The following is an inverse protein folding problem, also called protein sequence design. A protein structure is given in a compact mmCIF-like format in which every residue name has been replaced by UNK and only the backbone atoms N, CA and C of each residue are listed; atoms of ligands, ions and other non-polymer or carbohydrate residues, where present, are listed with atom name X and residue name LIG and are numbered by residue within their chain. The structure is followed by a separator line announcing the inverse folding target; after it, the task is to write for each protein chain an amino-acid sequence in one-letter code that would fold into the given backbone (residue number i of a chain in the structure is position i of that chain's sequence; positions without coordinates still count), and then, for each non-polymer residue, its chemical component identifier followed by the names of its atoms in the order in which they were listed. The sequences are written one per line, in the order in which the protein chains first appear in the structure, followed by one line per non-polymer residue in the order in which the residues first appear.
data_IF_442184498895
#
_entry.id   IF_442184498895
#
_cell.length_a   1.000
_cell.length_b   1.000
_cell.length_c   1.000
_cell.angle_alpha   90.00
_cell.angle_beta   90.00
_cell.angle_gamma   90.00
#
_symmetry.space_group_name_H-M   'P 1'
#
loop_
_entity.id
_entity.type
_entity.pdbx_description
1 polymer ?
#
# COMPACT_ATOMS: atom_id res chain seq x y z
N UNK A 1 2.45 14.88 -0.08
CA UNK A 1 3.58 14.44 -0.63
C UNK A 1 4.72 14.69 -1.84
N UNK A 2 5.84 14.41 -0.97
CA UNK A 2 6.99 14.89 -2.01
C UNK A 2 7.33 14.08 -2.93
N UNK A 3 7.42 14.03 -3.87
CA UNK A 3 8.44 13.45 -4.58
C UNK A 3 9.66 14.08 -5.45
N UNK A 4 11.13 13.19 -5.66
CA UNK A 4 12.19 13.53 -6.36
C UNK A 4 12.94 12.76 -7.20
N UNK A 5 12.68 13.09 -7.85
CA UNK A 5 13.10 12.40 -9.16
C UNK A 5 14.88 13.31 -10.06
N UNK A 6 15.78 12.15 -9.55
CA UNK A 6 17.14 12.53 -10.37
C UNK A 6 17.56 11.64 -11.52
N UNK A 7 17.67 11.78 -12.52
CA UNK A 7 17.90 10.82 -13.95
C UNK A 7 19.40 11.70 -14.27
N UNK A 8 20.04 11.05 -14.75
CA UNK A 8 21.77 11.57 -15.21
C UNK A 8 22.19 10.36 -15.48
N UNK A 9 22.46 10.43 -17.10
CA UNK A 9 23.13 9.25 -18.19
C UNK A 9 22.38 7.94 -17.98
N UNK A 10 23.02 6.58 -16.98
CA UNK A 10 22.25 6.04 -16.81
C UNK A 10 22.17 5.28 -15.36
N UNK A 11 21.74 6.46 -14.51
CA UNK A 11 21.42 6.37 -13.38
C UNK A 11 19.95 7.23 -13.24
N UNK A 12 19.55 6.47 -12.26
CA UNK A 12 17.83 7.02 -11.64
C UNK A 12 17.48 6.72 -10.51
N UNK A 13 17.69 8.02 -9.85
CA UNK A 13 16.60 8.04 -8.47
C UNK A 13 15.53 8.60 -8.04
N UNK A 14 14.50 7.90 -7.62
CA UNK A 14 13.32 8.13 -7.37
C UNK A 14 13.32 8.29 -5.93
N UNK A 15 12.41 8.93 -5.12
CA UNK A 15 12.59 9.60 -3.82
C UNK A 15 11.24 9.61 -3.74
N UNK A 16 10.30 9.14 -2.75
CA UNK A 16 9.18 9.57 -2.48
C UNK A 16 8.78 9.46 -0.60
N UNK A 17 7.82 10.57 -0.91
CA UNK A 17 7.55 10.73 0.99
C UNK A 17 6.08 11.10 0.78
N UNK A 18 5.69 10.17 1.59
CA UNK A 18 4.05 10.23 1.69
C UNK A 18 3.64 10.09 3.34
N UNK A 19 3.24 11.95 3.57
CA UNK A 19 2.74 11.91 4.56
C UNK A 19 1.08 12.28 4.76
N UNK A 20 -0.02 11.21 5.87
CA UNK A 20 -0.94 11.90 5.19
C UNK A 20 -1.67 11.32 6.85
N UNK A 21 -2.74 12.09 7.26
CA UNK A 21 -3.36 12.10 8.95
C UNK A 21 -4.75 12.56 8.12
N UNK A 22 -5.36 11.51 8.82
CA UNK A 22 -6.97 12.08 8.46
C UNK A 22 -7.77 11.32 10.07
N UNK A 23 -8.54 12.04 10.33
CA UNK A 23 -8.65 12.33 12.02
C UNK A 23 -10.33 13.20 11.74
N UNK A 24 -11.11 12.45 12.62
CA UNK A 24 -12.30 12.93 12.95
C UNK A 24 -12.06 13.31 14.82
N UNK A 25 -12.86 14.19 14.46
CA UNK A 25 -13.68 14.51 16.30
C UNK A 25 -15.31 13.13 16.39
N UNK A 26 -15.01 13.08 17.86
CA UNK A 26 -16.08 12.26 17.85
C UNK A 26 -16.93 12.76 18.79
N UNK A 27 -18.29 12.61 18.83
CA UNK A 27 -19.16 12.83 19.66
C UNK A 27 -19.36 12.07 20.81
N UNK A 28 -19.19 12.46 22.24
CA UNK A 28 -19.10 11.90 23.20
C UNK A 28 -20.69 10.68 23.09
N UNK A 29 -21.39 10.68 22.53
CA UNK A 29 -22.64 9.18 22.24
C UNK A 29 -21.73 8.48 21.13
N UNK A 30 -21.19 8.75 20.53
CA UNK A 30 -20.13 7.76 19.75
C UNK A 30 -19.18 7.06 20.17
N UNK A 31 -18.22 7.79 21.01
CA UNK A 31 -17.01 6.90 21.62
C UNK A 31 -17.49 7.57 23.32
N UNK A 32 -17.12 7.19 24.09
CA UNK A 32 -17.28 7.39 25.28
C UNK A 32 -15.78 7.58 26.25
N UNK A 33 -15.13 6.74 25.21
CA UNK A 33 -13.45 6.57 25.69
C UNK A 33 -12.91 8.21 25.24
N UNK A 34 -12.97 8.02 23.83
CA UNK A 34 -12.18 8.66 22.83
C UNK A 34 -12.60 9.78 22.26
N UNK A 35 -11.77 11.03 22.05
CA UNK A 35 -12.23 12.13 21.80
C UNK A 35 -12.21 12.45 20.13
N UNK A 36 -11.67 11.47 19.10
CA UNK A 36 -11.08 11.54 17.54
C UNK A 36 -10.94 10.53 17.57
N UNK A 37 -11.31 9.89 16.09
CA UNK A 37 -11.09 8.40 15.59
C UNK A 37 -10.09 8.89 13.95
N UNK A 38 -9.42 8.14 13.91
CA UNK A 38 -8.41 8.12 12.79
C UNK A 38 -9.00 7.12 11.71
N UNK A 39 -9.00 7.69 10.61
CA UNK A 39 -9.88 7.27 9.56
C UNK A 39 -8.68 6.55 8.24
N UNK A 40 -7.44 7.38 8.60
CA UNK A 40 -6.82 7.32 7.59
C UNK A 40 -4.93 7.53 7.97
N UNK A 41 -4.21 6.99 8.25
CA UNK A 41 -2.97 7.58 8.60
C UNK A 41 -1.51 6.88 7.45
N UNK A 42 -0.84 7.40 7.45
CA UNK A 42 0.40 6.82 6.58
C UNK A 42 1.72 7.71 6.46
N UNK A 43 2.81 7.34 7.47
CA UNK A 43 4.11 7.45 7.06
C UNK A 43 5.13 6.60 5.95
N UNK A 44 4.83 7.47 4.76
CA UNK A 44 6.00 6.32 4.02
C UNK A 44 7.20 6.93 3.33
N UNK A 45 8.43 6.48 3.24
CA UNK A 45 9.59 6.49 2.85
C UNK A 45 9.63 5.38 1.84
N UNK A 46 9.67 6.16 0.71
CA UNK A 46 10.27 5.15 -1.04
C UNK A 46 11.18 5.88 -1.76
N UNK A 47 12.53 4.73 -1.45
CA UNK A 47 13.62 5.28 -2.38
C UNK A 47 13.89 4.22 -3.45
N UNK A 48 13.77 4.11 -4.87
CA UNK A 48 13.85 3.26 -6.00
C UNK A 48 15.32 3.82 -6.68
N UNK A 49 16.42 3.14 -6.29
CA UNK A 49 17.51 3.75 -6.91
C UNK A 49 17.53 2.19 -8.80
N UNK A 50 17.53 2.70 -9.78
CA UNK A 50 17.89 2.21 -10.97
C UNK A 50 19.12 2.17 -11.76
N UNK A 51 19.91 1.65 -12.04
CA UNK A 51 21.03 1.68 -13.09
C UNK A 51 20.41 0.90 -14.68
N UNK A 52 20.55 1.83 -15.60
CA UNK A 52 20.12 1.35 -16.91
C UNK A 52 21.03 -0.05 -17.29
N UNK A 53 20.13 -1.08 -17.82
CA UNK A 53 20.75 -2.51 -17.97
C UNK A 53 20.76 -2.05 -19.48
N UNK A 54 19.79 -2.36 -20.37
CA UNK A 54 20.10 -2.48 -21.42
C UNK A 54 18.28 -2.01 -22.19
N UNK A 55 18.64 -1.15 -23.46
CA UNK A 55 16.76 -0.57 -23.89
C UNK A 55 16.27 0.04 -22.67
N UNK A 56 15.05 -0.44 -22.36
CA UNK A 56 13.70 0.02 -21.36
C UNK A 56 14.13 -1.15 -20.09
N UNK A 57 15.08 -1.26 -20.06
CA UNK A 57 15.36 -2.46 -18.42
C UNK A 57 16.43 -1.82 -17.61
N UNK A 58 16.60 -1.63 -16.41
CA UNK A 58 16.86 -1.48 -15.20
C UNK A 58 17.06 -2.31 -14.22
N UNK A 59 18.33 -2.52 -13.66
CA UNK A 59 18.76 -3.10 -12.21
C UNK A 59 18.37 -2.16 -10.99
N UNK A 60 17.58 -2.73 -10.35
CA UNK A 60 17.18 -1.55 -9.33
C UNK A 60 17.73 -2.65 -7.95
N UNK A 61 17.28 -1.04 -7.15
CA UNK A 61 16.73 -1.28 -5.30
C UNK A 61 15.89 -0.75 -5.12
N UNK A 62 15.17 -1.77 -4.62
CA UNK A 62 14.02 -0.86 -3.63
C UNK A 62 13.91 -0.65 -2.23
N UNK A 63 13.72 0.36 -2.25
CA UNK A 63 13.91 0.59 -0.52
C UNK A 63 12.97 1.36 -0.07
N UNK A 64 11.73 0.48 0.90
CA UNK A 64 10.72 1.09 1.48
C UNK A 64 10.96 1.24 3.25
N UNK A 65 9.99 2.09 3.83
CA UNK A 65 9.81 2.18 5.10
C UNK A 65 8.02 3.18 5.51
N UNK A 66 7.55 2.34 6.15
CA UNK A 66 6.18 2.47 5.90
C UNK A 66 5.76 1.94 7.53
N UNK A 67 5.28 3.54 8.05
CA UNK A 67 4.26 3.12 9.89
C UNK A 67 3.47 4.15 9.88
N UNK A 68 2.85 4.30 10.84
CA UNK A 68 1.97 4.78 11.85
C UNK A 68 2.28 5.60 12.34
N UNK A 69 1.53 6.94 12.70
CA UNK A 69 2.43 8.18 12.91
C UNK A 69 1.50 8.04 14.37
N UNK A 70 0.00 8.14 14.87
CA UNK A 70 -0.70 8.48 15.98
C UNK A 70 -1.71 7.22 16.23
N UNK A 71 -1.77 6.99 17.40
CA UNK A 71 -2.52 5.87 17.85
C UNK A 71 -3.68 5.83 17.69
N UNK A 72 -4.31 4.65 17.03
CA UNK A 72 -5.55 5.18 16.66
C UNK A 72 -6.28 3.57 17.62
N UNK A 73 -7.37 3.62 17.81
CA UNK A 73 -8.05 2.98 18.92
C UNK A 73 -9.08 2.22 18.51
N UNK A 74 -9.77 0.82 18.91
CA UNK A 74 -11.16 0.60 18.86
C UNK A 74 -11.96 1.63 19.02
N UNK A 75 -13.23 1.58 18.80
CA UNK A 75 -14.35 2.25 19.13
C UNK A 75 -14.73 1.38 20.53
N UNK A 76 -15.11 2.66 21.84
CA UNK A 76 -15.13 1.88 22.99
C UNK A 76 -14.61 1.17 23.65
N UNK A 77 -13.28 1.24 23.27
CA UNK A 77 -12.31 0.18 24.16
C UNK A 77 -10.80 0.79 23.90
N UNK A 78 -9.68 0.36 25.28
CA UNK A 78 -8.45 0.83 25.13
C UNK A 78 -7.21 0.32 23.95
N UNK A 79 -8.26 -0.90 23.62
CA UNK A 79 -7.11 -1.97 22.19
C UNK A 79 -7.22 -0.88 21.35
N UNK A 80 -5.48 -0.62 21.21
CA UNK A 80 -5.00 -0.28 20.08
C UNK A 80 -5.29 -0.85 18.63
N UNK A 81 -5.44 0.22 17.99
CA UNK A 81 -5.65 -0.80 16.12
C UNK A 81 -4.39 -0.29 15.69
N UNK A 82 -3.38 0.65 16.05
CA UNK A 82 -2.25 1.08 15.38
C UNK A 82 -1.17 2.34 16.42
N UNK A 83 -0.27 2.23 16.37
CA UNK A 83 0.45 3.46 17.00
C UNK A 83 1.65 3.76 16.32
N UNK A 84 1.91 4.85 16.88
CA UNK A 84 3.86 4.87 16.53
C UNK A 84 4.18 3.76 16.13
N UNK A 85 5.09 3.68 15.39
CA UNK A 85 5.96 2.29 14.83
C UNK A 85 5.44 0.83 14.92
N UNK A 86 3.53 0.74 15.10
CA UNK A 86 3.26 -0.32 15.70
C UNK A 86 1.70 -0.29 14.89
N UNK A 87 2.43 -1.01 13.50
CA UNK A 87 3.37 -1.66 12.90
C UNK A 87 4.38 -0.43 11.99
N UNK A 88 5.45 -0.90 11.92
CA UNK A 88 5.88 -0.40 11.11
C UNK A 88 7.09 -1.61 10.41
N UNK A 89 6.95 -1.17 9.19
CA UNK A 89 7.22 -2.67 7.81
C UNK A 89 8.91 -1.15 7.49
N UNK A 90 9.88 -2.43 7.10
CA UNK A 90 10.66 -2.20 5.99
C UNK A 90 11.35 -2.99 5.05
N UNK A 91 10.81 -2.70 3.80
CA UNK A 91 11.23 -3.58 2.52
C UNK A 91 12.03 -3.34 1.86
N UNK A 92 13.23 -3.54 1.17
CA UNK A 92 14.41 -3.58 0.75
C UNK A 92 14.11 -5.14 -0.34
N UNK A 93 14.81 -4.49 -1.98
CA UNK A 93 14.53 -5.14 -2.79
C UNK A 93 15.45 -5.42 -3.89
N UNK A 94 16.00 -5.94 -4.33
CA UNK A 94 16.95 -6.43 -5.68
C UNK A 94 16.46 -6.84 -7.06
N UNK A 95 15.97 -5.93 -8.29
CA UNK A 95 16.05 -7.23 -8.95
C UNK A 95 15.91 -6.11 -10.51
N UNK A 96 14.70 -6.15 -11.59
CA UNK A 96 14.97 -5.10 -12.34
C UNK A 96 13.65 -4.53 -12.88
N UNK A 97 13.58 -3.32 -13.43
CA UNK A 97 12.21 -2.25 -13.54
C UNK A 97 12.27 -2.36 -15.00
N UNK A 98 11.05 -2.69 -15.58
CA UNK A 98 11.21 -2.48 -17.26
C UNK A 98 10.25 -1.30 -17.35
N UNK A 99 10.64 0.02 -18.30
CA UNK A 99 9.70 0.62 -18.25
C UNK A 99 9.38 0.99 -19.59
N UNK A 100 8.14 1.64 -20.41
CA UNK A 100 7.31 1.38 -21.28
C UNK A 100 6.67 2.74 -21.12
N UNK A 101 6.92 3.61 -22.05
CA UNK A 101 6.18 5.18 -22.39
C UNK A 101 6.28 4.98 -23.90
N UNK A 102 4.94 4.68 -24.33
CA UNK A 102 4.50 4.95 -25.64
C UNK A 102 3.61 5.92 -25.85
N UNK A 103 3.52 6.68 -26.99
CA UNK A 103 2.57 7.69 -27.65
C UNK A 103 1.77 7.25 -28.96
N UNK A 104 0.68 7.49 -28.75
CA UNK A 104 0.19 6.91 -29.89
C UNK A 104 0.01 7.73 -30.88
N UNK A 105 0.45 7.75 -31.91
CA UNK A 105 0.62 9.19 -33.00
C UNK A 105 -0.75 8.91 -33.55
N UNK A 106 -1.78 8.03 -34.07
CA UNK A 106 -2.91 8.29 -34.43
C UNK A 106 -4.07 8.10 -33.78
N UNK A 107 -4.21 8.71 -32.54
CA UNK A 107 -5.23 9.49 -32.12
C UNK A 107 -4.26 10.40 -31.17
N UNK A 108 -5.20 11.43 -31.22
CA UNK A 108 -4.40 12.76 -30.17
C UNK A 108 -4.55 12.36 -28.51
N UNK A 109 -4.14 12.60 -27.75
CA UNK A 109 -3.65 12.56 -26.57
C UNK A 109 -4.00 10.55 -25.64
N UNK A 110 -3.61 9.90 -26.89
CA UNK A 110 -3.48 8.54 -26.20
C UNK A 110 -2.04 7.80 -26.03
N UNK A 111 -1.68 7.84 -24.64
CA UNK A 111 -0.64 7.50 -24.48
C UNK A 111 -0.62 5.83 -23.68
N UNK A 112 0.64 5.49 -23.49
CA UNK A 112 0.44 4.40 -22.51
C UNK A 112 1.71 4.58 -21.57
N UNK A 113 1.96 4.67 -20.09
CA UNK A 113 3.07 3.96 -19.22
C UNK A 113 2.87 3.17 -18.54
N UNK A 114 3.82 2.12 -19.01
CA UNK A 114 3.92 0.87 -17.73
C UNK A 114 5.33 0.95 -17.33
N UNK A 115 5.39 0.33 -16.22
CA UNK A 115 6.12 0.24 -15.17
C UNK A 115 6.36 -1.22 -14.39
N UNK A 116 6.96 -1.85 -14.51
CA UNK A 116 7.23 -3.62 -14.13
C UNK A 116 8.71 -3.37 -13.44
N UNK A 117 8.07 -3.22 -11.67
CA UNK A 117 9.70 -4.06 -11.32
C UNK A 117 9.36 -5.11 -10.91
N UNK A 118 10.42 -6.32 -10.84
CA UNK A 118 10.65 -7.12 -10.45
C UNK A 118 11.46 -7.51 -9.20
N UNK A 119 11.18 -7.69 -8.26
CA UNK A 119 12.44 -7.75 -7.51
C UNK A 119 12.83 -8.96 -6.82
N UNK A 120 13.20 -10.51 -7.51
CA UNK A 120 13.34 -11.68 -6.89
C UNK A 120 13.94 -12.24 -5.50
N UNK A 121 14.59 -11.00 -5.43
CA UNK A 121 15.24 -10.87 -3.70
C UNK A 121 14.97 -9.80 -2.87
N UNK A 122 13.75 -10.09 -2.53
CA UNK A 122 13.27 -9.08 -1.62
C UNK A 122 13.04 -9.21 0.42
N UNK A 123 13.63 -8.81 1.07
CA UNK A 123 13.98 -8.69 2.36
C UNK A 123 12.45 -7.56 3.06
N UNK A 124 11.60 -8.42 4.08
CA UNK A 124 10.46 -7.87 4.50
C UNK A 124 11.14 -7.71 6.09
N UNK A 125 10.31 -6.74 6.86
CA UNK A 125 10.81 -6.66 8.54
C UNK A 125 10.10 -6.14 8.67
N UNK A 126 9.31 -6.40 9.71
CA UNK A 126 8.03 -6.19 10.10
C UNK A 126 8.51 -6.11 11.82
N UNK A 127 8.17 -4.88 12.44
CA UNK A 127 8.27 -4.72 13.70
C UNK A 127 7.54 -3.46 14.22
N UNK A 128 6.66 -4.06 16.07
CA UNK A 128 5.87 -3.20 16.65
C UNK A 128 6.23 -2.79 17.86
N UNK A 129 6.46 -1.46 17.94
CA UNK A 129 6.56 -0.99 19.56
C UNK A 129 5.79 -1.95 20.84
N UNK A 130 4.34 -2.06 20.36
CA UNK A 130 3.13 -2.36 20.93
C UNK A 130 2.99 -4.02 20.91
N UNK A 131 2.79 -4.63 22.36
CA UNK A 131 2.69 -6.07 22.40
C UNK A 131 1.59 -6.28 22.02
N UNK A 132 1.13 -7.60 22.25
CA UNK A 132 -0.24 -8.28 21.75
C UNK A 132 -0.75 -7.98 22.48
N UNK A 133 -0.47 -7.64 24.08
CA UNK A 133 -1.84 -7.31 25.15
C UNK A 133 -2.62 -5.95 24.65
N UNK A 134 -1.73 -4.79 24.24
CA UNK A 134 -2.01 -3.76 24.03
C UNK A 134 -2.77 -3.59 22.63
N UNK A 135 -2.29 -4.24 21.42
CA UNK A 135 -2.59 -4.34 20.41
C UNK A 135 -3.17 -5.67 19.67
N UNK A 136 -3.96 -5.61 18.73
CA UNK A 136 -4.32 -7.11 17.93
C UNK A 136 -3.47 -6.63 17.03
N UNK A 137 -1.97 -7.69 17.54
CA UNK A 137 -0.80 -7.88 16.49
C UNK A 137 -1.33 -9.00 14.81
N UNK A 138 -2.19 -9.81 15.62
CA UNK A 138 -2.61 -10.96 13.94
C UNK A 138 -3.10 -10.22 13.36
N UNK A 139 -3.87 -8.69 13.25
CA UNK A 139 -4.33 -8.00 12.35
C UNK A 139 -3.66 -7.63 11.67
N UNK A 140 -2.41 -7.53 11.96
CA UNK A 140 -1.14 -6.84 10.72
C UNK A 140 -0.41 -8.13 10.73
N UNK A 141 -0.65 -9.31 11.11
CA UNK A 141 0.05 -10.38 10.38
C UNK A 141 0.97 -11.28 10.73
N UNK A 142 1.36 -10.32 12.45
CA UNK A 142 2.23 -10.83 13.10
C UNK A 142 1.81 -12.55 13.63
N UNK A 143 3.25 -13.46 13.34
CA UNK A 143 3.10 -14.52 14.06
C UNK A 143 3.03 -14.53 15.29
N UNK A 144 2.07 -15.61 15.83
CA UNK A 144 2.19 -16.58 17.35
C UNK A 144 3.68 -16.39 17.12
N UNK A 145 4.27 -16.63 18.58
CA UNK A 145 5.63 -17.15 18.95
C UNK A 145 5.23 -19.03 19.40
N UNK A 146 6.13 -19.58 19.14
CA UNK A 146 6.07 -20.87 18.74
C UNK A 146 5.49 -21.70 20.26
N UNK A 147 5.60 -20.69 21.31
CA UNK A 147 5.28 -21.66 22.92
C UNK A 147 3.70 -20.40 23.02
N UNK A 148 3.22 -20.28 22.06
CA UNK A 148 2.16 -19.11 22.63
C UNK A 148 0.85 -20.05 23.56
N UNK A 149 0.91 -21.35 22.90
CA UNK A 149 -0.31 -21.70 23.65
C UNK A 149 0.09 -22.21 25.34
N UNK A 150 1.17 -22.37 25.40
CA UNK A 150 1.45 -22.58 27.28
C UNK A 150 1.96 -21.15 27.85
N UNK A 151 1.61 -19.67 27.43
CA UNK A 151 1.44 -18.90 27.52
C UNK A 151 0.03 -18.66 28.42
N UNK A 152 -0.15 -17.75 29.81
CA UNK A 152 -1.00 -17.15 30.18
C UNK A 152 -1.51 -16.08 29.08
N UNK A 153 -3.07 -15.92 29.23
CA UNK A 153 -3.99 -14.53 28.22
C UNK A 153 -3.03 -13.37 28.80
N UNK A 154 -2.52 -12.96 29.91
CA UNK A 154 -2.21 -11.82 30.26
C UNK A 154 -0.99 -11.32 29.70
N UNK A 155 -0.25 -12.65 28.70
CA UNK A 155 1.20 -12.61 27.91
C UNK A 155 0.85 -12.92 26.78
N UNK A 156 2.18 -11.30 26.37
CA UNK A 156 1.86 -11.21 24.74
C UNK A 156 2.47 -13.12 23.98
N UNK A 157 1.42 -13.12 23.64
CA UNK A 157 1.80 -14.38 22.48
C UNK A 157 1.84 -14.51 21.13
N UNK A 158 2.06 -12.97 20.92
CA UNK A 158 2.77 -12.85 19.83
C UNK A 158 3.96 -12.12 19.26
N UNK A 159 4.94 -12.28 18.47
CA UNK A 159 6.24 -12.12 18.40
C UNK A 159 6.31 -10.13 17.75
N UNK A 160 6.82 -9.66 18.12
CA UNK A 160 6.95 -7.82 18.42
C UNK A 160 7.90 -7.73 16.91
N UNK A 161 8.77 -8.94 16.60
CA UNK A 161 9.55 -8.57 14.93
C UNK A 161 9.53 -9.91 14.21
N UNK A 162 9.06 -9.46 13.35
CA UNK A 162 9.20 -10.74 11.87
C UNK A 162 9.99 -10.50 10.84
N UNK A 163 11.02 -11.43 10.29
CA UNK A 163 11.83 -11.45 9.22
C UNK A 163 11.35 -11.87 7.90
N UNK A 164 10.89 -11.58 6.82
CA UNK A 164 10.91 -12.69 5.67
C UNK A 164 11.63 -12.14 4.27
N UNK A 165 12.03 -13.25 3.75
CA UNK A 165 12.82 -12.93 2.61
C UNK A 165 11.51 -13.98 1.58
N UNK A 166 11.83 -13.14 0.48
CA UNK A 166 10.96 -13.56 -0.86
C UNK A 166 11.13 -12.71 -2.15
N UNK A 167 9.65 -12.78 -2.72
CA UNK A 167 10.09 -12.20 -3.94
C UNK A 167 8.38 -11.29 -4.36
N UNK A 168 9.19 -9.85 -5.16
CA UNK A 168 8.07 -9.18 -4.77
C UNK A 168 8.36 -8.84 -6.79
N UNK A 169 6.39 -8.19 -7.38
CA UNK A 169 6.39 -8.20 -8.30
C UNK A 169 5.22 -7.04 -8.19
N UNK A 170 5.85 -5.78 -9.28
CA UNK A 170 4.83 -4.44 -8.86
C UNK A 170 4.84 -3.81 -10.39
N UNK A 171 4.03 -3.72 -11.00
CA UNK A 171 3.56 -3.17 -12.28
C UNK A 171 2.37 -1.74 -11.92
N UNK A 172 3.05 -1.00 -13.03
CA UNK A 172 1.91 0.15 -12.71
C UNK A 172 1.85 0.76 -14.10
N UNK A 173 0.66 1.04 -14.51
CA UNK A 173 0.08 0.77 -15.58
C UNK A 173 -0.62 2.57 -15.70
N UNK A 174 -0.50 3.38 -16.66
CA UNK A 174 -1.44 4.16 -16.77
C UNK A 174 -1.51 4.62 -18.35
N UNK A 175 -2.54 4.30 -18.68
CA UNK A 175 -3.25 4.70 -19.78
C UNK A 175 -4.55 5.73 -20.38
N UNK A 176 -3.91 6.92 -20.66
CA UNK A 176 -4.55 8.22 -21.34
C UNK A 176 -5.46 7.53 -22.98
N UNK A 177 -6.44 7.20 -22.63
CA UNK A 177 -7.52 6.60 -23.87
C UNK A 177 -7.76 7.86 -25.23
N UNK A 178 -7.99 8.63 -24.20
CA UNK A 178 -8.27 10.29 -24.33
C UNK A 178 -8.11 11.00 -23.82
N UNK A 179 -8.45 12.78 -24.34
CA UNK A 179 -8.30 13.45 -23.41
C UNK A 179 -9.00 13.83 -21.59
N UNK A 180 -10.45 12.83 -22.20
CA UNK A 180 -11.38 12.54 -20.98
C UNK A 180 -11.04 11.59 -20.24
N UNK A 181 -10.62 10.65 -20.67
CA UNK A 181 -10.74 9.28 -20.57
C UNK A 181 -9.19 8.22 -20.03
N UNK A 182 -8.88 8.61 -18.35
CA UNK A 182 -7.75 7.91 -18.13
C UNK A 182 -8.15 6.58 -17.38
N UNK A 183 -7.09 5.49 -17.64
CA UNK A 183 -7.30 3.96 -16.70
C UNK A 183 -5.61 4.07 -15.89
N UNK A 184 -6.12 4.09 -14.65
CA UNK A 184 -4.73 3.80 -14.11
C UNK A 184 -4.88 2.68 -13.14
N UNK A 185 -3.89 1.53 -13.64
CA UNK A 185 -3.94 0.13 -12.88
C UNK A 185 -2.70 -0.20 -12.33
N UNK A 186 -2.24 -0.50 -10.81
CA UNK A 186 -1.82 -0.95 -9.99
C UNK A 186 -1.58 -2.60 -9.64
N UNK A 187 -0.71 -3.10 -9.86
CA UNK A 187 -0.94 -4.49 -9.56
C UNK A 187 0.75 -5.01 -8.62
N UNK A 188 0.45 -5.67 -7.19
CA UNK A 188 1.37 -6.17 -6.70
C UNK A 188 1.06 -7.07 -6.04
N UNK A 189 2.44 -7.80 -6.28
CA UNK A 189 2.24 -9.48 -5.57
C UNK A 189 4.02 -9.54 -4.90
N UNK A 190 3.64 -10.23 -4.11
CA UNK A 190 4.77 -10.12 -2.85
C UNK A 190 4.23 -11.79 -2.07
N UNK A 191 5.43 -12.73 -1.92
CA UNK A 191 5.83 -14.20 -1.50
C UNK A 191 6.85 -14.31 -0.93
N UNK A 192 6.44 -14.84 0.40
CA UNK A 192 7.93 -15.22 1.24
C UNK A 192 7.78 -16.96 0.99
N UNK A 193 7.57 -17.34 -0.24
CA UNK A 193 7.66 -19.00 -0.69
C UNK A 193 6.70 -19.90 0.69
N UNK A 194 6.00 -19.22 1.56
CA UNK A 194 4.96 -20.15 2.11
C UNK A 194 3.27 -18.95 2.09
N UNK A 195 3.26 -17.86 1.68
CA UNK A 195 2.20 -17.01 1.78
C UNK A 195 2.29 -16.25 0.81
N UNK A 196 1.13 -15.91 0.16
CA UNK A 196 0.69 -15.04 -0.84
C UNK A 196 0.27 -13.42 -0.17
N UNK A 197 0.88 -12.43 -0.85
CA UNK A 197 -0.37 -11.35 -0.89
C UNK A 197 0.21 -10.62 -2.17
N UNK A 198 -1.67 -10.19 -2.55
CA UNK A 198 -1.63 -9.72 -3.83
C UNK A 198 -2.65 -8.84 -3.82
N UNK A 199 -2.55 -7.47 -4.37
CA UNK A 199 -3.18 -6.53 -4.73
C UNK A 199 -3.25 -5.84 -6.12
N UNK A 200 -3.95 -5.53 -6.49
CA UNK A 200 -4.88 -5.28 -7.46
C UNK A 200 -6.15 -3.86 -7.75
N UNK A 201 -5.27 -2.89 -8.01
CA UNK A 201 -6.24 -1.62 -7.98
C UNK A 201 -6.27 -1.09 -9.51
N UNK A 202 -7.43 -0.27 -9.44
CA UNK A 202 -7.55 -0.01 -10.60
C UNK A 202 -8.54 1.39 -10.34
N UNK A 203 -8.16 2.21 -11.66
CA UNK A 203 -8.65 3.80 -10.81
C UNK A 203 -9.29 3.91 -12.98
N UNK A 204 -10.57 4.36 -12.66
CA UNK A 204 -11.14 4.55 -14.46
C UNK A 204 -11.37 6.20 -13.92
N UNK A 205 -10.29 7.00 -14.49
CA UNK A 205 -11.05 8.57 -14.37
C UNK A 205 -12.00 9.02 -15.94
N UNK A 206 -13.05 9.57 -15.30
CA UNK A 206 -14.02 9.51 -17.07
C UNK A 206 -14.86 11.24 -16.31
N UNK A 207 -13.70 12.36 -17.57
CA UNK A 207 -14.53 13.76 -17.67
C UNK A 207 -15.27 13.76 -18.36
N UNK A 208 -17.01 13.99 -17.75
CA UNK A 208 -17.96 13.85 -18.72
C UNK A 208 -18.06 15.29 -19.21
N UNK A 209 -17.80 15.97 -18.38
CA UNK A 209 -17.72 17.74 -19.19
C UNK A 209 -17.17 18.96 -18.09
N UNK A 210 -16.83 20.07 -18.74
CA UNK A 210 -15.90 20.78 -17.51
C UNK A 210 -16.15 21.07 -16.51
N UNK A 211 -17.21 20.67 -16.02
CA UNK A 211 -17.72 20.63 -14.74
C UNK A 211 -17.82 19.44 -13.50
N UNK A 212 -17.99 18.35 -14.65
CA UNK A 212 -18.40 16.92 -14.15
C UNK A 212 -17.37 15.86 -14.28
N UNK A 213 -16.89 15.07 -12.95
CA UNK A 213 -15.99 14.36 -13.60
C UNK A 213 -16.36 12.60 -12.87
N UNK A 214 -16.10 11.61 -13.18
CA UNK A 214 -16.51 10.57 -12.03
C UNK A 214 -14.79 9.98 -11.84
N UNK A 215 -15.10 9.02 -10.95
CA UNK A 215 -14.16 8.29 -10.96
C UNK A 215 -14.72 6.93 -10.22
N UNK A 216 -13.77 5.60 -10.61
CA UNK A 216 -14.41 4.40 -10.62
C UNK A 216 -12.98 3.59 -10.05
N UNK A 217 -13.09 2.95 -8.87
CA UNK A 217 -11.87 2.39 -7.86
C UNK A 217 -12.66 1.24 -8.23
N UNK A 218 -11.73 0.33 -8.60
CA UNK A 218 -11.52 -1.33 -7.50
C UNK A 218 -10.48 -1.49 -7.41
N UNK A 219 -11.01 -2.74 -5.73
CA UNK A 219 -9.37 -2.65 -5.37
C UNK A 219 -9.97 -4.18 -4.81
N UNK A 220 -8.92 -5.08 -5.25
CA UNK A 220 -8.91 -6.37 -5.40
C UNK A 220 -7.52 -6.15 -4.78
N UNK A 221 -7.58 -6.82 -2.85
CA UNK A 221 -6.83 -7.90 -2.34
C UNK A 221 -6.79 -9.38 -1.88
N UNK A 222 -5.46 -10.11 -2.26
CA UNK A 222 -5.23 -11.51 -1.84
C UNK A 222 -4.57 -11.57 -0.85
N UNK A 223 -4.85 -12.17 0.70
CA UNK A 223 -3.75 -12.56 1.40
C UNK A 223 -4.17 -13.84 2.23
N UNK A 224 -3.45 -14.56 2.15
CA UNK A 224 -3.80 -16.37 2.67
C UNK A 224 -2.96 -16.40 4.18
N UNK A 225 -2.57 -15.17 4.73
CA UNK A 225 -1.75 -14.90 6.05
C UNK A 225 -2.79 -14.19 6.92
N UNK A 226 -4.47 -13.72 6.45
CA UNK A 226 -5.43 -13.40 7.48
C UNK A 226 -6.66 -14.42 7.27
N UNK A 227 -7.36 -14.28 8.32
CA UNK A 227 -8.56 -14.91 8.33
C UNK A 227 -9.53 -14.62 7.49
N UNK A 228 -9.94 -15.53 6.66
CA UNK A 228 -10.51 -15.86 5.33
C UNK A 228 -12.29 -14.95 6.12
N UNK A 229 -12.43 -14.60 4.85
CA UNK A 229 -13.53 -13.21 4.55
C UNK A 229 -14.80 -13.96 4.71
N UNK A 230 -15.83 -13.49 5.23
CA UNK A 230 -16.79 -14.96 6.14
C UNK A 230 -17.87 -14.85 5.24
N UNK A 231 -18.14 -13.48 4.21
CA UNK A 231 -19.22 -13.85 2.89
C UNK A 231 -18.97 -14.57 1.79
N UNK A 232 -17.42 -14.88 1.62
CA UNK A 232 -16.94 -15.30 0.32
C UNK A 232 -15.93 -16.82 0.67
N UNK A 233 -16.29 -16.96 2.19
CA UNK A 233 -14.96 -18.32 2.62
C UNK A 233 -13.57 -18.35 1.91
N UNK A 234 -12.99 -16.44 1.31
CA UNK A 234 -12.10 -16.44 0.33
C UNK A 234 -11.25 -15.51 1.14
N UNK A 235 -9.73 -15.82 0.89
CA UNK A 235 -8.50 -14.80 0.92
C UNK A 235 -8.98 -13.08 0.39
N UNK A 236 -9.92 -13.49 -0.38
CA UNK A 236 -10.10 -12.36 -1.29
C UNK A 236 -11.07 -11.09 -0.31
N UNK A 237 -10.73 -9.65 -1.18
CA UNK A 237 -10.89 -8.67 -0.10
C UNK A 237 -11.63 -7.75 -1.97
N UNK A 238 -12.82 -7.14 -1.79
CA UNK A 238 -13.29 -6.32 -2.62
C UNK A 238 -13.79 -5.17 -2.28
N UNK A 239 -12.98 -3.83 -2.21
CA UNK A 239 -13.69 -2.67 -2.04
C UNK A 239 -13.56 -2.08 -3.55
N UNK A 240 -14.91 -1.32 -3.59
CA UNK A 240 -15.22 -0.59 -5.06
C UNK A 240 -15.66 0.60 -4.56
N UNK A 241 -15.55 1.97 -4.84
CA UNK A 241 -15.82 3.17 -4.59
C UNK A 241 -16.19 3.79 -6.15
N UNK A 242 -17.10 4.46 -6.48
CA UNK A 242 -17.91 5.32 -6.95
C UNK A 242 -18.05 6.63 -6.31
N UNK A 243 -16.98 7.69 -7.36
CA UNK A 243 -17.12 9.02 -6.78
C UNK A 243 -17.64 10.20 -7.74
N UNK A 244 -18.38 11.20 -7.41
CA UNK A 244 -18.53 11.87 -8.17
C UNK A 244 -17.93 13.34 -7.96
N UNK A 245 -17.51 13.46 -8.91
CA UNK A 245 -16.98 15.16 -8.54
C UNK A 245 -17.22 16.41 -9.61
N UNK A 246 -17.74 17.82 -8.53
CA UNK A 246 -17.86 18.50 -9.59
C UNK A 246 -16.76 19.97 -9.17
N UNK A 247 -16.18 20.30 -10.26
CA UNK A 247 -15.02 21.19 -10.70
C UNK A 247 -15.91 22.74 -11.36
N UNK A 248 -15.93 23.66 -10.57
CA UNK A 248 -16.23 24.91 -11.39
C UNK A 248 -14.86 25.75 -11.08
N UNK A 249 -14.68 26.14 -11.76
CA UNK A 249 -13.02 27.40 -12.32
C UNK A 249 -14.03 28.71 -12.58
N UNK A 250 -14.20 29.72 -12.02
CA UNK A 250 -14.13 30.94 -12.25
C UNK A 250 -13.27 31.97 -12.84
#
# INVERSE_FOLDING_TARGET
YFKYDYNKDKVQVTNELEFKLNMNTLPDKTDSIHSYKINDQIFRLHTLFGYKAFNKWYYTVDISFNTQVVTNYAQNSETKLSAFLAPMTFNTGIGMKYELTKTLTKVRHRNIKLNVNMAPFSYNYMYSTQKGTDMDLKRHGFKEKDNAAELPDDVNKYRNSQSQIGSKLEANMTFNINRNVSWTSRFYYFTDYHRITGEFENTFNLQISRFFSTRINLHLRYDDGVAKNEDFDSYLQINELLSFGFNYKW
#
